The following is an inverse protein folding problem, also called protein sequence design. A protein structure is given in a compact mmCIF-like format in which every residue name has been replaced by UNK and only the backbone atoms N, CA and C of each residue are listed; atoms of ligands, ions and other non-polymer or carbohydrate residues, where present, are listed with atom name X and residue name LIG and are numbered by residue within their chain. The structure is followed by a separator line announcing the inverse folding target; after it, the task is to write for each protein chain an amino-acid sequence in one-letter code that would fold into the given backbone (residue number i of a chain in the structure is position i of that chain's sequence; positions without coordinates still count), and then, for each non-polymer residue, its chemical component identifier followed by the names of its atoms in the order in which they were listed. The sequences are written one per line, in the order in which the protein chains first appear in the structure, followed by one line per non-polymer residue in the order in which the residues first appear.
data_IF_046974927589
#
_entry.id   IF_046974927589
#
_cell.length_a   1.000
_cell.length_b   1.000
_cell.length_c   1.000
_cell.angle_alpha   90.00
_cell.angle_beta   90.00
_cell.angle_gamma   90.00
#
_symmetry.space_group_name_H-M   'P 1'
#
loop_
_entity.id
_entity.type
_entity.pdbx_description
1 polymer ?
#
# COMPACT_ATOMS: atom_id res chain seq x y z
N UNK A 1 -6.48 5.35 4.44
CA UNK A 1 -6.13 4.00 4.75
C UNK A 1 -5.22 3.28 3.22
N UNK A 2 -5.14 1.93 3.41
CA UNK A 2 -3.97 1.30 1.97
C UNK A 2 -4.81 0.26 2.13
N UNK A 3 -5.71 -0.09 0.57
CA UNK A 3 -5.91 -1.61 0.46
C UNK A 3 -5.04 -1.83 -0.66
N UNK A 4 -4.36 -3.38 0.22
CA UNK A 4 -3.06 -3.65 -0.34
C UNK A 4 -3.59 -5.36 -1.32
N UNK A 5 -4.85 -4.91 -1.84
CA UNK A 5 -5.15 -5.83 -2.76
C UNK A 5 -3.91 -6.63 -3.67
N UNK A 6 -4.79 -8.02 -3.99
CA UNK A 6 -3.81 -8.47 -4.69
C UNK A 6 -4.32 -8.23 -6.19
N UNK A 7 -5.31 -7.64 -6.96
CA UNK A 7 -5.28 -7.28 -8.15
C UNK A 7 -4.66 -5.55 -8.39
N UNK A 8 -4.61 -4.59 -6.83
CA UNK A 8 -4.39 -3.59 -6.85
C UNK A 8 -4.17 -2.86 -5.54
N UNK A 9 -3.45 -2.10 -5.62
CA UNK A 9 -3.61 -1.12 -4.04
C UNK A 9 -4.08 0.54 -4.52
N UNK A 10 -5.58 0.36 -3.47
CA UNK A 10 -6.03 1.70 -3.25
C UNK A 10 -5.57 2.24 -1.86
N UNK A 11 -4.95 3.98 -2.48
CA UNK A 11 -5.41 4.77 -1.30
C UNK A 11 -6.53 5.60 -1.13
N UNK A 12 -6.81 5.83 0.10
CA UNK A 12 -7.83 6.85 0.62
C UNK A 12 -6.86 7.56 1.39
N UNK A 13 -6.92 8.71 1.06
CA UNK A 13 -6.30 9.72 1.31
C UNK A 13 -7.17 10.94 2.29
N UNK A 14 -6.85 11.15 3.33
CA UNK A 14 -7.64 12.07 3.97
C UNK A 14 -7.96 13.41 3.49
N UNK A 15 -8.99 14.43 3.26
CA UNK A 15 -9.51 15.68 2.83
C UNK A 15 -8.41 16.76 3.22
N UNK A 16 -7.68 17.32 2.36
CA UNK A 16 -7.00 18.52 2.64
C UNK A 16 -5.40 18.26 2.09
N UNK A 17 -5.11 16.31 2.36
CA UNK A 17 -3.85 16.39 2.45
C UNK A 17 -3.23 16.17 1.16
N UNK A 18 -3.57 15.65 -0.08
CA UNK A 18 -3.45 16.57 -1.40
C UNK A 18 -3.97 17.15 -1.82
N UNK A 19 -3.79 18.16 -2.52
CA UNK A 19 -4.24 19.01 -3.39
C UNK A 19 -4.69 19.18 -4.08
N UNK A 20 -3.14 19.00 -5.07
CA UNK A 20 -3.11 18.20 -5.88
C UNK A 20 -2.10 16.88 -6.61
N UNK A 21 -2.43 16.66 -7.96
CA UNK A 21 -1.64 15.31 -8.12
C UNK A 21 -1.71 15.22 -9.63
N UNK A 22 -0.74 15.18 -10.40
CA UNK A 22 -0.43 15.01 -11.88
C UNK A 22 -1.38 16.09 -12.24
N UNK A 23 -1.03 17.49 -12.26
CA UNK A 23 -1.64 18.60 -12.47
C UNK A 23 -3.34 18.56 -12.21
N UNK A 24 -4.45 17.65 -11.40
CA UNK A 24 -5.25 17.51 -11.05
C UNK A 24 -5.43 17.84 -9.67
N UNK A 25 -6.15 19.26 -9.42
CA UNK A 25 -6.71 19.91 -8.64
C UNK A 25 -7.97 19.00 -7.68
N UNK A 26 -7.75 18.70 -6.38
CA UNK A 26 -8.80 18.34 -5.44
C UNK A 26 -9.50 19.24 -4.89
N UNK A 27 -11.01 18.75 -4.26
CA UNK A 27 -11.67 19.00 -3.25
C UNK A 27 -10.97 19.16 -2.21
N UNK A 28 -10.36 19.99 -1.16
CA UNK A 28 -9.93 19.77 0.08
C UNK A 28 -10.83 19.61 1.13
N UNK A 29 -11.80 19.25 0.69
CA UNK A 29 -12.69 18.86 1.98
C UNK A 29 -13.35 16.91 1.34
N UNK A 30 -12.90 16.78 0.08
CA UNK A 30 -12.77 15.08 -0.34
C UNK A 30 -11.70 14.26 -0.02
N UNK A 31 -12.34 12.98 0.35
CA UNK A 31 -11.13 11.74 0.48
C UNK A 31 -10.73 11.64 -1.29
N UNK A 32 -9.60 11.76 -1.36
CA UNK A 32 -9.00 11.63 -2.89
C UNK A 32 -8.37 10.22 -2.63
N UNK A 33 -8.81 9.23 -3.90
CA UNK A 33 -8.92 8.14 -4.18
C UNK A 33 -7.53 7.89 -5.15
N UNK A 34 -6.52 7.17 -4.88
CA UNK A 34 -5.15 6.67 -6.04
C UNK A 34 -5.30 5.47 -6.14
N UNK A 35 -5.31 4.89 -7.24
CA UNK A 35 -5.12 3.14 -7.74
C UNK A 35 -4.26 3.17 -8.35
N UNK A 36 -3.68 1.99 -8.60
CA UNK A 36 -2.11 1.31 -8.98
C UNK A 36 -2.35 -0.02 -9.13
N UNK A 37 -1.74 -0.58 -10.28
CA UNK A 37 -1.66 -1.98 -9.92
C UNK A 37 -0.79 -2.99 -9.59
N UNK A 38 -1.57 -3.79 -8.93
CA UNK A 38 -0.30 -4.73 -8.01
C UNK A 38 0.36 -5.43 -8.32
N UNK A 39 1.56 -5.20 -9.09
CA UNK A 39 2.49 -5.61 -10.04
C UNK A 39 3.91 -5.43 -9.56
N UNK A 40 5.03 -6.42 -8.96
CA UNK A 40 6.03 -5.64 -8.75
C UNK A 40 7.17 -7.36 -9.10
N UNK A 41 8.16 -7.16 -9.96
CA UNK A 41 9.19 -8.00 -10.43
C UNK A 41 10.52 -7.62 -9.27
N UNK A 42 11.08 -9.09 -8.46
CA UNK A 42 12.51 -8.86 -7.62
C UNK A 42 13.21 -9.06 -9.08
N UNK A 43 13.44 -7.85 -9.18
CA UNK A 43 14.85 -7.48 -9.84
C UNK A 43 14.62 -6.34 -10.75
N UNK A 44 15.81 -5.65 -11.47
CA UNK A 44 16.10 -4.63 -12.91
C UNK A 44 15.31 -4.78 -13.63
N UNK A 45 14.21 -4.37 -13.78
CA UNK A 45 13.33 -4.62 -15.21
C UNK A 45 13.32 -3.19 -16.13
N UNK A 46 13.81 -2.79 -17.13
CA UNK A 46 13.86 -1.82 -17.75
C UNK A 46 12.18 -1.58 -18.35
N UNK A 47 11.21 -0.76 -17.85
CA UNK A 47 10.08 -0.54 -18.20
C UNK A 47 9.62 0.56 -19.26
N UNK A 48 10.77 1.18 -19.40
CA UNK A 48 10.72 2.51 -20.61
C UNK A 48 12.55 2.71 -20.66
N UNK A 49 12.16 3.00 -21.54
CA UNK A 49 13.43 3.39 -22.53
C UNK A 49 13.91 5.01 -22.20
N UNK A 50 12.92 6.03 -21.71
CA UNK A 50 13.09 7.36 -21.16
C UNK A 50 13.49 7.39 -20.29
N UNK A 51 13.70 6.49 -18.97
CA UNK A 51 14.37 6.71 -17.72
C UNK A 51 13.68 7.56 -16.62
N UNK A 52 12.24 7.89 -17.05
CA UNK A 52 11.52 8.81 -15.68
C UNK A 52 10.59 8.23 -15.04
N UNK A 53 11.08 6.67 -15.29
CA UNK A 53 9.94 6.05 -14.09
C UNK A 53 10.59 6.13 -12.72
N UNK A 54 10.33 6.72 -11.48
CA UNK A 54 10.31 6.72 -10.14
C UNK A 54 10.06 4.75 -9.83
N UNK A 55 9.89 3.74 -10.22
CA UNK A 55 9.47 2.35 -10.06
C UNK A 55 10.59 1.27 -9.97
N UNK A 56 12.07 1.57 -9.43
CA UNK A 56 13.47 1.06 -9.17
C UNK A 56 13.33 1.24 -7.91
N UNK A 57 13.30 -0.08 -7.37
CA UNK A 57 13.57 0.31 -5.61
C UNK A 57 14.90 -0.88 -5.50
N UNK A 58 15.41 -0.89 -3.89
CA UNK A 58 16.44 -1.60 -3.24
C UNK A 58 15.86 -2.16 -2.17
N UNK A 59 15.91 -3.27 -1.33
CA UNK A 59 15.24 -3.51 0.07
C UNK A 59 16.48 -4.36 0.33
N UNK A 60 16.97 -3.95 1.37
CA UNK A 60 18.19 -4.55 1.93
C UNK A 60 17.57 -5.40 3.38
N UNK A 61 18.17 -6.64 3.64
CA UNK A 61 17.46 -7.23 4.94
C UNK A 61 18.59 -8.18 5.59
N UNK A 62 19.16 -8.17 6.37
CA UNK A 62 19.97 -9.06 6.79
C UNK A 62 21.45 -9.12 6.16
N UNK A 63 22.06 -7.79 5.74
CA UNK A 63 22.84 -7.54 5.19
C UNK A 63 23.07 -8.24 3.54
N UNK A 64 21.69 -8.57 2.97
CA UNK A 64 20.99 -8.93 1.61
C UNK A 64 20.64 -7.94 0.73
N UNK A 65 21.38 -8.00 -0.39
CA UNK A 65 20.02 -6.68 -1.38
C UNK A 65 19.59 -7.64 -2.28
N UNK A 66 18.29 -7.01 -2.34
CA UNK A 66 17.64 -7.25 -3.57
C UNK A 66 16.58 -6.04 -4.18
N UNK A 67 16.61 -5.86 -5.64
CA UNK A 67 16.09 -4.97 -6.18
C UNK A 67 14.82 -5.18 -6.50
N UNK A 68 13.97 -4.47 -7.06
CA UNK A 68 12.41 -4.79 -7.42
C UNK A 68 12.05 -4.07 -8.49
N UNK A 69 10.85 -3.81 -8.99
CA UNK A 69 10.36 -2.96 -10.10
C UNK A 69 9.05 -3.41 -9.87
N UNK A 70 8.28 -1.93 -9.68
CA UNK A 70 6.91 -2.04 -9.81
C UNK A 70 6.30 -1.86 -11.41
N UNK A 71 6.23 -2.67 -11.28
CA UNK A 71 5.53 -2.88 -13.29
C UNK A 71 3.71 -2.27 -13.19
N UNK A 72 4.05 -1.02 -14.73
CA UNK A 72 2.22 -0.90 -14.86
C UNK A 72 1.84 -1.81 -15.86
N UNK A 73 0.50 -1.68 -16.24
CA UNK A 73 -0.81 -2.75 -16.96
C UNK A 73 -0.11 -2.93 -18.05
N UNK A 74 1.09 -1.46 -19.10
CA UNK A 74 1.17 -2.11 -20.34
C UNK A 74 2.55 -3.11 -20.39
N UNK A 75 2.93 -3.47 -19.24
CA UNK A 75 3.92 -4.75 -19.23
C UNK A 75 3.68 -5.78 -18.85
N UNK A 76 2.23 -6.69 -19.51
CA UNK A 76 1.80 -8.05 -19.24
C UNK A 76 3.26 -9.31 -19.26
N UNK A 77 4.06 -9.19 -20.32
CA UNK A 77 5.21 -10.07 -20.46
C UNK A 77 5.95 -10.64 -19.34
N UNK A 78 6.48 -9.67 -18.20
CA UNK A 78 7.30 -9.37 -17.11
C UNK A 78 6.33 -10.18 -15.88
N UNK A 79 7.41 -11.11 -15.72
CA UNK A 79 7.24 -12.16 -14.67
C UNK A 79 7.06 -11.52 -13.19
N UNK A 80 5.90 -11.37 -12.74
CA UNK A 80 5.73 -10.85 -11.28
C UNK A 80 5.55 -11.76 -10.25
N UNK A 81 5.95 -11.10 -8.99
CA UNK A 81 5.39 -11.54 -7.79
C UNK A 81 3.91 -12.05 -8.09
N UNK A 82 3.73 -13.59 -7.42
CA UNK A 82 2.37 -13.77 -6.61
C UNK A 82 2.28 -13.11 -5.55
N UNK A 83 0.92 -12.15 -6.14
CA UNK A 83 0.37 -11.20 -5.18
C UNK A 83 -0.74 -12.12 -4.30
N UNK A 84 -0.94 -13.33 -4.68
CA UNK A 84 -2.41 -14.35 -3.69
C UNK A 84 -1.38 -15.19 -2.99
N UNK A 85 -0.14 -15.22 -2.46
CA UNK A 85 0.81 -15.86 -1.73
C UNK A 85 0.34 -15.71 -0.56
N UNK A 86 -0.07 -16.56 0.48
CA UNK A 86 -0.24 -16.09 1.96
C UNK A 86 1.49 -15.32 2.16
N UNK A 87 2.26 -15.48 1.45
CA UNK A 87 3.58 -14.82 2.54
C UNK A 87 3.91 -13.81 1.57
N UNK A 88 2.87 -12.82 0.31
CA UNK A 88 2.84 -11.94 -0.17
C UNK A 88 2.91 -10.85 1.11
N UNK A 89 1.69 -10.55 2.27
CA UNK A 89 1.66 -9.83 3.27
C UNK A 89 2.54 -9.20 3.72
N UNK A 90 3.85 -10.24 4.06
CA UNK A 90 4.97 -10.15 4.58
C UNK A 90 6.37 -9.64 4.01
N UNK A 91 6.19 -9.84 2.55
CA UNK A 91 7.14 -9.81 1.42
C UNK A 91 8.16 -8.13 1.27
N UNK A 92 8.94 -8.24 1.02
CA UNK A 92 9.63 -7.36 0.47
C UNK A 92 9.07 -6.49 -0.72
N UNK A 93 8.65 -7.46 -1.67
CA UNK A 93 7.27 -6.88 -2.53
C UNK A 93 6.06 -6.03 -2.20
N UNK A 94 5.64 -6.21 -1.24
CA UNK A 94 4.35 -5.50 -0.29
C UNK A 94 4.87 -4.23 -0.04
N UNK A 95 6.21 -4.68 1.23
CA UNK A 95 6.80 -3.10 1.26
C UNK A 95 7.18 -2.11 -0.02
N UNK A 96 7.44 -2.94 -0.97
CA UNK A 96 7.99 -1.70 -2.48
C UNK A 96 6.77 -1.16 -2.70
N UNK A 97 5.48 -1.96 -2.89
CA UNK A 97 4.53 -1.13 -3.80
C UNK A 97 3.47 -0.33 -2.56
N UNK A 98 3.88 -0.75 -1.12
CA UNK A 98 2.91 -0.02 -0.80
C UNK A 98 3.73 1.72 -0.47
N UNK A 99 5.29 1.86 -0.59
CA UNK A 99 5.87 2.49 -0.39
C UNK A 99 5.38 3.65 -2.32
N UNK A 100 5.64 2.66 -3.51
CA UNK A 100 5.34 3.53 -4.88
C UNK A 100 4.10 4.03 -4.92
N UNK A 101 3.31 3.29 -4.01
CA UNK A 101 1.69 3.58 -3.68
C UNK A 101 1.65 5.18 -3.02
N UNK A 102 2.53 5.48 -2.16
CA UNK A 102 2.49 6.39 -1.42
C UNK A 102 3.35 7.64 -1.83
N UNK A 103 3.82 7.25 -2.52
CA UNK A 103 5.02 8.34 -3.72
C UNK A 103 4.01 8.79 -5.05
N UNK A 104 3.41 8.00 -5.35
CA UNK A 104 2.52 8.28 -6.60
C UNK A 104 1.49 9.05 -6.30
N UNK A 105 1.06 8.96 -4.71
CA UNK A 105 -0.23 9.83 -4.50
C UNK A 105 0.64 10.99 -3.78
N UNK A 106 1.87 11.73 -4.30
CA UNK A 106 2.27 12.77 -4.02
C UNK A 106 2.92 13.12 -1.92
N UNK A 107 2.89 11.56 -1.63
CA UNK A 107 3.15 12.06 -0.60
C UNK A 107 4.91 11.58 0.42
N UNK A 108 5.42 11.50 -1.20
CA UNK A 108 6.89 11.40 -0.91
C UNK A 108 7.61 12.41 0.14
N UNK A 109 8.68 12.65 1.06
CA UNK A 109 9.23 13.19 2.14
C UNK A 109 8.39 13.34 3.41
N UNK A 110 7.26 12.81 3.06
CA UNK A 110 6.35 13.18 4.51
C UNK A 110 6.16 11.75 5.24
N UNK A 111 5.94 12.11 6.84
CA UNK A 111 5.61 11.29 7.96
C UNK A 111 3.93 11.11 7.41
N UNK A 112 3.74 9.74 7.10
CA UNK A 112 2.26 9.54 7.18
C UNK A 112 1.68 8.45 8.26
N UNK A 113 0.45 8.50 8.29
CA UNK A 113 -0.35 7.28 9.66
C UNK A 113 -0.77 6.50 8.65
N UNK A 114 -0.58 5.06 8.45
CA UNK A 114 -1.13 4.10 7.15
C UNK A 114 -2.29 3.05 8.26
N UNK A 115 -3.22 3.34 7.71
CA UNK A 115 -3.95 1.59 8.24
C UNK A 115 -3.92 0.78 6.39
N UNK A 116 -3.28 -0.78 7.04
CA UNK A 116 -4.08 -1.88 5.80
C UNK A 116 -4.53 -3.23 6.03
N UNK A 117 -4.70 -3.89 5.33
CA UNK A 117 -5.94 -4.84 5.36
C UNK A 117 -5.12 -5.82 5.64
N UNK A 118 -6.15 -6.97 6.50
CA UNK A 118 -5.58 -8.66 6.30
C UNK A 118 -7.05 -9.11 5.65
N UNK A 119 -7.24 -10.12 5.02
CA UNK A 119 -8.13 -11.05 5.43
C UNK A 119 -8.87 -11.55 6.34
N UNK A 120 -10.26 -11.84 6.39
CA UNK A 120 -11.01 -11.54 7.54
C UNK A 120 -10.50 -12.94 8.46
N UNK A 121 -10.33 -14.19 8.01
CA UNK A 121 -9.72 -15.55 7.92
C UNK A 121 -8.10 -15.19 8.14
N UNK A 122 -7.72 -14.38 8.13
CA UNK A 122 -5.64 -14.25 8.84
C UNK A 122 -5.81 -13.34 9.79
N UNK A 123 -6.80 -12.14 9.64
CA UNK A 123 -7.24 -11.57 10.58
C UNK A 123 -7.55 -11.94 12.21
N UNK A 124 -8.49 -13.08 12.13
CA UNK A 124 -9.16 -13.78 12.68
C UNK A 124 -8.35 -15.53 13.15
N UNK A 125 -8.20 -16.09 14.16
CA UNK A 125 -8.14 -17.19 14.23
C UNK A 125 -9.48 -17.92 14.80
N UNK A 126 -9.32 -19.39 14.50
CA UNK A 126 -10.86 -19.90 15.38
C UNK A 126 -11.44 -19.06 16.47
N UNK A 127 -12.93 -19.34 16.61
CA UNK A 127 -13.38 -18.69 17.50
C UNK A 127 -12.91 -17.05 17.75
N UNK A 128 -12.96 -16.90 16.67
CA UNK A 128 -12.54 -14.83 16.56
C UNK A 128 -11.67 -14.30 17.10
N UNK A 129 -10.98 -15.15 17.70
CA UNK A 129 -9.91 -14.81 18.31
C UNK A 129 -8.91 -13.61 17.47
N UNK A 130 -7.73 -12.68 17.92
CA UNK A 130 -7.42 -11.93 16.65
C UNK A 130 -5.96 -12.54 16.49
N UNK A 131 -5.59 -12.95 15.70
CA UNK A 131 -3.78 -13.33 15.15
C UNK A 131 -2.98 -12.29 15.71
N UNK A 132 -2.68 -12.06 16.71
CA UNK A 132 -2.00 -10.61 16.66
C UNK A 132 -0.34 -11.11 16.55
N UNK A 133 -0.16 -12.40 16.09
CA UNK A 133 0.90 -12.62 15.88
C UNK A 133 1.51 -11.83 14.66
N UNK A 134 0.55 -12.57 13.82
CA UNK A 134 0.52 -11.73 12.10
C UNK A 134 0.02 -10.26 12.10
N UNK A 135 -0.99 -9.86 12.39
CA UNK A 135 -1.04 -8.44 12.80
C UNK A 135 0.39 -7.66 13.19
N UNK A 136 1.01 -8.16 14.57
CA UNK A 136 2.26 -7.40 14.66
C UNK A 136 3.14 -7.37 13.77
N UNK A 137 3.38 -8.67 12.90
CA UNK A 137 4.40 -8.57 12.12
C UNK A 137 4.35 -7.89 11.11
N UNK A 138 3.37 -8.32 10.04
CA UNK A 138 2.66 -7.03 9.17
C UNK A 138 2.93 -5.56 9.53
N UNK A 139 2.24 -5.26 10.80
CA UNK A 139 2.70 -3.83 11.14
C UNK A 139 4.29 -3.65 11.24
N UNK A 140 4.89 -4.38 11.78
CA UNK A 140 6.08 -3.88 11.86
C UNK A 140 6.79 -4.27 10.84
N UNK A 141 6.56 -5.10 10.01
CA UNK A 141 7.09 -5.03 8.36
C UNK A 141 7.22 -3.70 7.68
N UNK A 142 6.07 -2.60 7.75
CA UNK A 142 5.84 -1.60 7.22
C UNK A 142 6.53 -0.41 7.83
N UNK A 143 6.55 -0.67 9.24
CA UNK A 143 6.65 0.67 9.89
C UNK A 143 8.54 0.56 10.24
N UNK A 144 9.46 -1.27 10.42
CA UNK A 144 11.06 -0.92 10.62
C UNK A 144 11.47 -0.98 9.26
N UNK A 145 11.05 -1.46 8.21
CA UNK A 145 12.07 -1.80 6.79
C UNK A 145 11.64 -0.80 5.95
N UNK A 146 12.19 -0.12 5.31
CA UNK A 146 12.28 1.15 4.15
C UNK A 146 13.27 0.57 2.71
N UNK A 147 11.99 0.57 1.94
CA UNK A 147 13.03 -0.05 0.79
C UNK A 147 13.74 1.87 0.21
N UNK A 148 14.31 1.35 -0.76
CA UNK A 148 15.47 2.46 -1.23
C UNK A 148 15.01 3.15 -2.56
N UNK A 149 14.56 4.09 -3.26
CA UNK A 149 14.30 4.37 -4.56
C UNK A 149 15.63 4.57 -5.29
N UNK A 150 15.67 3.67 -6.37
CA UNK A 150 17.01 3.70 -6.86
C UNK A 150 17.03 4.95 -7.87
N UNK A 151 16.04 6.09 -8.16
CA UNK A 151 16.07 7.46 -8.97
C UNK A 151 16.73 8.47 -7.70
N UNK A 152 18.02 8.87 -8.45
CA UNK A 152 18.25 10.10 -7.59
C UNK A 152 17.01 11.20 -7.15
N UNK A 153 17.70 11.88 -5.86
CA UNK A 153 16.53 12.76 -5.66
C UNK A 153 15.02 12.31 -4.95
N UNK A 154 14.47 11.15 -5.47
CA UNK A 154 13.61 10.65 -4.90
C UNK A 154 12.92 10.25 -3.44
N UNK A 155 11.99 11.16 -2.63
CA UNK A 155 12.39 10.88 -1.23
C UNK A 155 11.21 10.06 -1.46
N UNK A 156 11.00 9.02 -0.41
CA UNK A 156 9.71 8.02 -0.22
C UNK A 156 9.20 8.72 1.53
N UNK A 157 7.84 8.40 1.22
CA UNK A 157 7.10 8.60 2.78
C UNK A 157 7.81 7.87 4.12
N UNK A 158 7.88 8.13 5.29
CA UNK A 158 8.24 7.65 6.18
C UNK A 158 7.14 7.35 6.72
N UNK A 159 6.44 6.24 6.99
CA UNK A 159 5.42 5.28 7.70
C UNK A 159 6.27 5.79 9.07
N UNK A 160 5.02 6.22 9.91
CA UNK A 160 5.14 6.86 11.41
C UNK A 160 4.30 5.88 12.32
N UNK A 161 3.06 5.76 11.59
CA UNK A 161 2.32 4.61 12.64
C UNK A 161 1.60 3.74 11.17
N UNK A 162 1.35 2.67 12.14
CA UNK A 162 0.58 1.50 10.62
C UNK A 162 -0.30 0.95 11.82
N UNK A 163 -1.65 0.91 11.23
CA UNK A 163 -2.66 -0.46 11.75
C UNK A 163 -3.02 -0.99 10.62
N UNK A 164 -3.23 -2.32 11.42
CA UNK A 164 -3.70 -3.36 10.28
C UNK A 164 -5.27 -4.04 11.16
N UNK A 165 -5.93 -3.76 9.54
CA UNK A 165 -7.85 -3.74 10.07
C UNK A 165 -7.61 -5.31 9.61
N UNK A 166 -8.87 -5.93 9.63
CA UNK A 166 -9.81 -6.95 8.73
C UNK A 166 -10.21 -6.55 7.57
N UNK A 167 -9.91 -6.97 6.27
CA UNK A 167 -10.90 -6.68 5.21
C UNK A 167 -12.11 -6.58 5.17
N UNK A 168 -12.49 -6.04 4.84
CA UNK A 168 -14.21 -5.80 4.85
C UNK A 168 -15.18 -5.60 5.74
N UNK A 169 -14.60 -5.64 7.08
CA UNK A 169 -15.38 -4.82 8.57
C UNK A 169 -15.48 -3.66 8.08
N UNK A 170 -14.64 -2.72 7.36
CA UNK A 170 -14.57 -1.07 7.12
C UNK A 170 -16.19 -0.94 5.86
N UNK A 171 -16.13 -1.84 5.09
CA UNK A 171 -17.12 -1.66 4.13
C UNK A 171 -18.57 -2.00 4.76
N UNK A 172 -18.84 -2.71 5.41
CA UNK A 172 -19.80 -3.27 6.06
C UNK A 172 -20.11 -2.27 7.22
N UNK A 173 -18.74 -1.45 7.99
CA UNK A 173 -19.26 -0.39 8.73
C UNK A 173 -19.84 0.78 8.00
N UNK A 174 -19.41 1.05 6.75
CA UNK A 174 -19.68 2.27 5.79
C UNK A 174 -21.47 1.78 5.29
N UNK A 175 -21.96 0.36 5.45
CA UNK A 175 -23.35 0.69 4.63
C UNK A 175 -24.04 0.44 6.19
N UNK A 176 -23.28 0.60 7.30
CA UNK A 176 -24.51 0.27 8.88
C UNK A 176 -24.38 1.62 9.04
N UNK A 177 -23.78 2.65 8.87
CA UNK A 177 -23.58 4.17 9.54
C UNK A 177 -23.92 5.01 8.28
N UNK A 178 -24.15 6.31 8.75
CA UNK A 178 -24.51 7.51 8.16
C UNK A 178 -23.26 8.16 7.43
N UNK A 179 -23.49 9.14 7.02
CA UNK A 179 -22.03 10.42 6.77
C UNK A 179 -21.43 11.29 7.96
N UNK A 180 -22.70 10.76 9.35
CA UNK A 180 -21.99 11.27 10.44
C UNK A 180 -21.33 10.24 10.93
N UNK A 181 -21.55 9.37 10.84
CA UNK A 181 -20.65 7.96 11.47
C UNK A 181 -21.80 7.35 12.61
N UNK A 182 -23.19 7.74 12.64
CA UNK A 182 -24.49 7.05 13.51
C UNK A 182 -24.65 5.94 12.62
N UNK A 183 -25.59 4.47 13.28
CA UNK A 183 -26.06 3.65 12.85
C UNK A 183 -27.18 3.69 12.29
N UNK A 184 -27.62 3.81 11.15
CA UNK A 184 -29.11 3.60 10.23
C UNK A 184 -29.72 2.16 11.02
N UNK A 185 -30.65 2.80 11.53
CA UNK A 185 -31.33 1.69 12.42
C UNK A 185 -32.62 0.90 11.01
N UNK A 186 -32.63 1.40 10.01
CA UNK A 186 -33.57 0.96 8.69
C UNK A 186 -33.60 -0.41 8.57
N UNK A 187 -33.22 -1.47 9.28
CA UNK A 187 -33.67 -3.09 8.90
C UNK A 187 -34.86 -3.27 9.24
#
# INVERSE_FOLDING_TARGET
GVDDGHYGIKLAIEPGVVRELAGVTFDPNKIVCVYMASRVARSQVATRMDGDEQNLYSVERNGRKSDYTVIGDEHVSIKVEDTRSQEFALSDGLLVMVHHALLRAGLGGRKVRIATGLPYNRYFLARNVKNEQLISQKSQHLLVNKPTNLNPGVALAQIVEHQVMPEGVAGFHDQLTDDQGNIINDF
#
